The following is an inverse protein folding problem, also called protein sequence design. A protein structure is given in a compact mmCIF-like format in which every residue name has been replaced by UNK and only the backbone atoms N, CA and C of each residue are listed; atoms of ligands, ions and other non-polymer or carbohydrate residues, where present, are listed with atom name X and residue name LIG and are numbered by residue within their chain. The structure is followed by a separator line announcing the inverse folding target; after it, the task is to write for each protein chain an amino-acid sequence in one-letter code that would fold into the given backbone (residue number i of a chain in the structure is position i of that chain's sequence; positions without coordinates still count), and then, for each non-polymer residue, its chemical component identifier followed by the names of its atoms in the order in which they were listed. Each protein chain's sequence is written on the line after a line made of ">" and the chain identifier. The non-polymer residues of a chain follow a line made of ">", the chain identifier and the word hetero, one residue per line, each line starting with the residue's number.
data_IF_147928484838
#
_entry.id   IF_147928484838
#
_cell.length_a   1.000
_cell.length_b   1.000
_cell.length_c   1.000
_cell.angle_alpha   90.00
_cell.angle_beta   90.00
_cell.angle_gamma   90.00
#
_symmetry.space_group_name_H-M   'P 1'
#
loop_
_entity.id
_entity.type
_entity.pdbx_description
1 polymer ?
#
# COMPACT_ATOMS: atom_id res chain seq x y z
N UNK A 1 8.65 0.64 -18.84
CA UNK A 1 9.67 0.67 -17.56
C UNK A 1 9.57 -1.47 -17.73
N UNK A 2 10.60 -2.32 -16.62
CA UNK A 2 10.21 -3.52 -16.92
C UNK A 2 8.78 -3.88 -16.26
N UNK A 3 8.41 -3.07 -15.20
CA UNK A 3 7.34 -3.30 -13.93
C UNK A 3 6.30 -2.81 -14.93
N UNK A 4 5.98 -2.39 -15.87
CA UNK A 4 4.57 -2.39 -17.10
C UNK A 4 4.40 -4.09 -17.35
N UNK A 5 3.67 -4.91 -15.98
CA UNK A 5 3.66 -6.34 -16.43
C UNK A 5 2.18 -6.15 -17.24
N UNK A 6 1.67 -5.27 -16.90
CA UNK A 6 0.00 -5.15 -17.27
C UNK A 6 -0.39 -4.67 -17.79
N UNK A 7 0.31 -3.11 -18.88
CA UNK A 7 0.96 -2.40 -20.19
C UNK A 7 -0.32 -1.65 -19.28
N UNK A 8 -0.65 -0.85 -18.39
CA UNK A 8 -1.32 0.30 -17.80
C UNK A 8 -0.98 1.27 -18.68
N UNK A 9 0.23 1.56 -19.21
CA UNK A 9 0.52 2.60 -19.84
C UNK A 9 1.04 2.12 -21.72
N UNK A 10 1.34 2.59 -22.41
CA UNK A 10 1.96 2.15 -23.61
C UNK A 10 3.57 2.70 -23.46
N UNK A 11 4.47 1.65 -23.45
CA UNK A 11 5.76 1.81 -23.12
C UNK A 11 6.12 3.21 -24.27
N UNK A 12 7.09 3.79 -23.83
CA UNK A 12 7.79 5.25 -24.94
C UNK A 12 6.49 5.93 -25.07
N UNK A 13 5.03 6.06 -24.25
CA UNK A 13 4.34 7.27 -25.09
C UNK A 13 4.74 8.46 -24.14
N UNK A 14 4.18 8.85 -24.35
CA UNK A 14 4.48 10.55 -23.98
C UNK A 14 4.02 10.77 -22.15
N UNK A 15 2.45 9.95 -21.50
CA UNK A 15 2.75 9.55 -20.64
C UNK A 15 3.68 9.00 -19.62
N UNK A 16 3.85 8.13 -19.93
CA UNK A 16 5.26 7.20 -19.48
C UNK A 16 6.33 7.93 -19.64
N UNK A 17 7.06 9.16 -20.46
CA UNK A 17 8.03 9.38 -20.22
C UNK A 17 7.66 10.33 -19.05
N UNK A 18 6.75 10.86 -19.01
CA UNK A 18 6.08 12.46 -17.84
C UNK A 18 6.15 11.46 -16.58
N UNK A 19 5.58 10.02 -15.70
CA UNK A 19 5.36 9.71 -14.92
C UNK A 19 6.77 9.23 -14.80
N UNK A 20 7.84 8.47 -15.85
CA UNK A 20 9.71 8.48 -14.96
C UNK A 20 10.28 9.55 -14.84
N UNK A 21 9.83 11.03 -15.20
CA UNK A 21 9.91 12.02 -15.26
C UNK A 21 9.63 12.56 -13.56
N UNK A 22 8.13 12.99 -13.71
CA UNK A 22 7.86 12.92 -12.57
C UNK A 22 8.07 12.21 -10.70
N UNK A 23 8.26 10.43 -11.02
CA UNK A 23 8.81 9.38 -10.70
C UNK A 23 10.24 10.26 -9.88
N UNK A 24 11.26 10.29 -10.72
CA UNK A 24 12.34 10.82 -10.15
C UNK A 24 12.11 12.14 -9.56
N UNK A 25 11.43 12.91 -9.95
CA UNK A 25 11.14 14.94 -9.00
C UNK A 25 10.48 14.06 -7.79
N UNK A 26 9.95 13.07 -7.76
CA UNK A 26 8.88 12.81 -6.21
C UNK A 26 9.79 12.04 -5.73
N UNK A 27 10.94 11.61 -5.86
CA UNK A 27 11.76 10.38 -5.09
C UNK A 27 12.61 11.62 -4.39
N UNK A 28 13.14 12.67 -5.04
CA UNK A 28 14.22 13.51 -4.39
C UNK A 28 12.88 14.31 -3.77
N UNK A 29 11.73 14.96 -4.22
CA UNK A 29 11.07 15.67 -2.95
C UNK A 29 10.86 14.73 -2.14
N UNK A 30 10.80 13.64 -1.89
CA UNK A 30 10.70 12.69 -0.65
C UNK A 30 11.79 12.36 0.31
N UNK A 31 12.89 12.46 -0.20
CA UNK A 31 14.48 12.64 0.18
C UNK A 31 14.13 13.75 1.12
N UNK A 32 14.23 15.38 0.78
CA UNK A 32 14.13 16.20 1.53
C UNK A 32 13.10 16.51 2.49
N UNK A 33 11.57 15.82 2.05
CA UNK A 33 10.71 15.32 3.38
C UNK A 33 11.34 15.12 4.46
N UNK A 34 12.00 13.35 3.87
CA UNK A 34 12.79 12.74 5.20
C UNK A 34 13.84 13.28 5.72
N UNK A 35 14.49 14.20 5.16
CA UNK A 35 15.73 14.80 5.78
C UNK A 35 15.67 15.85 6.73
N UNK A 36 14.40 16.99 6.29
CA UNK A 36 13.95 17.99 7.32
C UNK A 36 12.53 17.41 8.15
N UNK A 37 12.35 16.03 8.22
CA UNK A 37 11.41 15.44 9.05
C UNK A 37 9.93 16.55 9.59
N UNK A 38 9.99 17.65 8.31
CA UNK A 38 8.55 18.85 8.34
C UNK A 38 7.70 18.94 7.53
N UNK A 39 6.49 19.02 7.98
CA UNK A 39 5.09 19.61 7.39
C UNK A 39 5.36 20.19 5.89
N UNK A 40 6.41 21.09 6.01
CA UNK A 40 6.80 22.57 4.77
C UNK A 40 7.36 21.76 3.74
N UNK A 41 8.04 20.86 3.70
CA UNK A 41 8.50 20.02 2.86
C UNK A 41 7.70 18.95 2.67
N UNK A 42 7.20 18.03 3.38
CA UNK A 42 6.30 16.92 3.40
C UNK A 42 5.06 17.25 2.36
N UNK A 43 4.21 18.18 3.14
CA UNK A 43 2.74 18.57 2.49
C UNK A 43 3.19 19.12 0.65
N UNK A 44 3.60 19.59 0.36
CA UNK A 44 4.19 19.71 -0.95
C UNK A 44 4.64 18.88 -1.92
N UNK A 45 5.85 18.01 -1.13
CA UNK A 45 6.40 16.57 -1.82
C UNK A 45 4.75 15.66 -1.98
N UNK A 46 3.86 15.41 -1.34
CA UNK A 46 2.76 15.08 -1.01
C UNK A 46 2.15 15.06 -2.17
N UNK A 47 1.68 16.42 -2.57
CA UNK A 47 1.12 17.13 -3.19
C UNK A 47 1.24 16.68 -4.60
N UNK A 48 3.01 17.16 -4.95
CA UNK A 48 3.44 16.76 -6.38
C UNK A 48 3.22 15.19 -6.67
N UNK A 49 3.83 14.28 -5.50
CA UNK A 49 3.90 12.78 -5.98
C UNK A 49 2.35 12.26 -6.03
N UNK A 50 1.47 12.53 -5.52
CA UNK A 50 0.17 12.35 -5.76
C UNK A 50 -0.62 12.86 -7.25
N UNK A 51 -0.58 13.98 -7.34
CA UNK A 51 -0.75 14.46 -9.07
C UNK A 51 -0.34 14.34 -9.68
N UNK A 52 1.21 13.96 -9.43
CA UNK A 52 1.70 13.53 -10.73
C UNK A 52 1.88 11.74 -11.43
N UNK A 53 1.74 11.26 -10.26
CA UNK A 53 1.65 9.53 -10.36
C UNK A 53 0.62 8.63 -10.15
N UNK A 54 -0.25 9.45 -9.28
CA UNK A 54 -1.79 8.77 -8.74
C UNK A 54 -2.48 8.95 -10.03
N UNK A 55 -2.79 10.74 -10.20
CA UNK A 55 -3.36 11.26 -11.64
C UNK A 55 -4.09 10.62 -12.33
N UNK A 56 -2.77 10.29 -13.16
CA UNK A 56 -2.94 9.88 -14.56
C UNK A 56 -3.01 7.91 -14.56
N UNK A 57 -2.79 7.52 -13.50
CA UNK A 57 -3.02 6.19 -13.68
C UNK A 57 -4.89 5.66 -13.00
N UNK A 58 -5.42 6.80 -12.05
CA UNK A 58 -6.85 6.88 -12.10
C UNK A 58 -7.45 7.39 -13.48
N UNK A 59 -6.69 8.21 -14.59
CA UNK A 59 -7.69 8.23 -15.53
C UNK A 59 -7.90 7.23 -16.56
N UNK A 60 -7.11 5.91 -16.09
CA UNK A 60 -6.93 4.47 -16.80
C UNK A 60 -8.59 4.36 -16.87
N UNK A 61 -9.38 4.52 -15.85
CA UNK A 61 -10.15 3.63 -15.37
C UNK A 61 -9.87 2.18 -15.13
N UNK A 62 -9.32 1.63 -14.76
CA UNK A 62 -8.81 0.58 -13.72
C UNK A 62 -8.98 0.56 -12.62
N UNK A 63 -9.23 -0.55 -11.46
CA UNK A 63 -9.32 -0.27 -10.47
C UNK A 63 -7.95 -0.43 -10.09
N UNK A 64 -7.44 0.26 -8.99
CA UNK A 64 -6.16 1.12 -8.96
C UNK A 64 -5.84 -0.42 -7.27
N UNK A 65 -6.33 -1.15 -7.03
CA UNK A 65 -5.92 -1.87 -5.87
C UNK A 65 -6.04 -3.44 -6.98
N UNK A 66 -6.70 -3.42 -7.86
CA UNK A 66 -6.30 -4.91 -8.87
C UNK A 66 -6.55 -4.16 -10.58
N UNK A 67 -5.04 -3.90 -11.11
CA UNK A 67 -5.18 -3.07 -12.28
C UNK A 67 -5.85 -4.29 -13.19
N UNK A 68 -5.99 -5.53 -13.28
CA UNK A 68 -6.31 -6.38 -14.29
C UNK A 68 -8.09 -6.52 -14.42
N UNK A 69 -8.29 -5.44 -13.04
CA UNK A 69 -9.84 -4.96 -13.74
C UNK A 69 -10.25 -3.66 -14.05
N UNK A 70 -11.42 -3.15 -14.61
CA UNK A 70 -12.37 -2.02 -14.88
C UNK A 70 -12.83 -1.69 -13.68
N UNK A 71 -12.85 -0.59 -13.69
CA UNK A 71 -14.17 0.00 -12.53
C UNK A 71 -14.80 1.23 -12.54
N UNK A 72 -16.26 1.21 -12.98
CA UNK A 72 -16.92 1.83 -13.27
C UNK A 72 -17.44 2.43 -11.81
N UNK A 73 -17.26 3.59 -11.64
CA UNK A 73 -16.99 4.38 -10.32
C UNK A 73 -18.88 4.69 -9.66
N UNK A 74 -19.50 4.68 -10.89
CA UNK A 74 -21.15 5.02 -10.63
C UNK A 74 -21.63 3.60 -9.93
N UNK A 75 -21.09 2.43 -10.43
CA UNK A 75 -21.54 1.10 -10.04
C UNK A 75 -20.58 0.40 -9.09
N UNK A 76 -19.09 0.38 -9.09
CA UNK A 76 -18.51 0.02 -8.47
C UNK A 76 -18.08 0.45 -6.91
N UNK A 77 -18.15 2.04 -7.15
CA UNK A 77 -18.49 2.77 -5.13
C UNK A 77 -17.11 2.88 -5.41
N UNK A 78 -16.21 4.24 -5.26
CA UNK A 78 -15.22 4.86 -4.40
C UNK A 78 -14.25 4.10 -4.82
N UNK A 79 -14.01 2.92 -4.31
CA UNK A 79 -13.29 1.49 -4.14
C UNK A 79 -13.19 0.86 -5.11
N UNK A 80 -13.77 0.78 -6.17
CA UNK A 80 -14.29 -0.39 -6.94
C UNK A 80 -14.26 -1.66 -6.66
N UNK A 81 -15.00 -1.59 -5.06
CA UNK A 81 -15.79 -2.88 -4.78
C UNK A 81 -17.10 -2.81 -4.30
N UNK A 82 -17.91 -3.16 -5.32
CA UNK A 82 -19.88 -3.18 -4.80
C UNK A 82 -19.88 -3.49 -3.28
N UNK A 83 -19.28 -4.25 -2.55
CA UNK A 83 -19.49 -5.31 -1.79
C UNK A 83 -18.97 -4.33 -0.44
N UNK A 84 -18.15 -3.67 -0.63
CA UNK A 84 -18.01 -2.46 0.39
C UNK A 84 -19.34 -1.47 0.92
N UNK A 85 -19.92 -1.35 0.15
CA UNK A 85 -21.45 -0.94 0.75
C UNK A 85 -22.18 -1.48 1.70
N UNK A 86 -21.87 -3.00 2.01
CA UNK A 86 -22.35 -4.02 3.01
C UNK A 86 -21.46 -3.52 4.03
N UNK A 87 -20.69 -3.27 4.45
CA UNK A 87 -19.51 -3.11 5.66
C UNK A 87 -20.33 -1.63 5.82
N UNK A 88 -20.59 -0.75 5.03
CA UNK A 88 -21.42 0.69 5.48
C UNK A 88 -22.86 0.64 6.11
N UNK A 89 -23.23 -0.37 5.57
CA UNK A 89 -24.95 -0.66 6.13
C UNK A 89 -24.35 -1.21 7.33
N UNK A 90 -23.51 -2.23 7.17
CA UNK A 90 -23.91 -2.93 8.97
C UNK A 90 -23.25 -2.54 9.83
N UNK A 91 -21.99 -1.84 9.83
CA UNK A 91 -21.31 -0.64 11.05
C UNK A 91 -22.30 0.61 11.05
N UNK A 92 -23.02 1.11 10.31
CA UNK A 92 -24.02 2.09 10.29
C UNK A 92 -25.80 1.24 11.07
N UNK A 93 -25.54 0.26 11.16
CA UNK A 93 -27.08 -0.05 12.23
C UNK A 93 -26.82 0.19 13.80
N UNK A 94 -27.72 0.77 14.19
CA UNK A 94 -28.06 1.35 15.79
C UNK A 94 -27.57 -0.06 16.73
N UNK A 95 -27.85 -1.28 16.63
CA UNK A 95 -27.72 -2.38 17.11
C UNK A 95 -26.30 -2.63 17.18
N UNK A 96 -25.95 -2.32 15.94
CA UNK A 96 -24.16 -2.58 15.93
C UNK A 96 -23.07 -1.83 16.51
N UNK A 97 -23.79 -0.69 16.09
CA UNK A 97 -23.16 0.51 17.24
C UNK A 97 -23.17 0.46 18.53
N UNK A 98 -24.30 0.14 18.85
CA UNK A 98 -24.68 0.00 20.55
C UNK A 98 -23.58 -0.82 20.65
N UNK A 99 -23.29 -2.17 20.17
CA UNK A 99 -22.30 -3.13 20.43
C UNK A 99 -20.99 -2.77 20.33
N UNK A 100 -20.26 -1.94 19.96
CA UNK A 100 -19.27 -1.50 19.38
C UNK A 100 -19.27 -0.19 20.99
N UNK A 101 -19.87 0.29 21.23
CA UNK A 101 -20.33 1.91 22.00
C UNK A 101 -19.72 2.80 21.29
N UNK A 102 -20.53 3.07 20.18
CA UNK A 102 -20.51 4.47 18.83
C UNK A 102 -21.56 4.98 19.30
N UNK A 103 -21.66 5.70 19.49
CA UNK A 103 -22.66 7.00 19.10
C UNK A 103 -23.43 7.18 18.22
N UNK A 104 -24.90 7.25 18.63
CA UNK A 104 -25.37 6.73 17.04
C UNK A 104 -25.16 7.64 15.89
N UNK A 105 -24.86 9.40 16.50
CA UNK A 105 -24.74 10.47 15.53
C UNK A 105 -23.46 10.32 14.74
N UNK A 106 -22.56 9.12 14.94
CA UNK A 106 -21.23 9.20 14.59
C UNK A 106 -21.95 8.04 12.79
N UNK A 107 -21.25 8.24 11.52
CA UNK A 107 -21.66 7.89 10.65
C UNK A 107 -20.51 7.22 10.01
N UNK A 108 -20.35 6.04 9.66
CA UNK A 108 -19.51 5.21 9.60
C UNK A 108 -19.08 5.62 7.80
N UNK A 109 -18.55 6.00 7.16
CA UNK A 109 -18.07 6.19 5.96
C UNK A 109 -16.66 5.59 5.63
N UNK A 110 -16.60 4.22 4.23
CA UNK A 110 -15.44 3.42 4.02
C UNK A 110 -13.93 5.13 4.06
N UNK A 111 -14.52 5.58 3.29
CA UNK A 111 -13.43 7.27 2.74
C UNK A 111 -14.04 7.96 3.64
N UNK A 112 -13.16 8.73 4.58
CA UNK A 112 -13.45 10.12 5.10
C UNK A 112 -12.92 10.58 4.97
N UNK A 113 -13.70 12.06 3.57
CA UNK A 113 -12.08 12.95 2.84
C UNK A 113 -11.46 14.13 4.25
N UNK A 114 -13.11 14.18 5.05
CA UNK A 114 -12.54 15.70 6.36
C UNK A 114 -11.32 14.89 7.00
N UNK A 115 -10.87 13.16 7.37
CA UNK A 115 -9.72 12.95 7.99
C UNK A 115 -8.65 12.75 6.99
N UNK A 116 -9.57 12.23 5.99
CA UNK A 116 -7.79 12.35 4.89
C UNK A 116 -7.09 13.30 4.71
N UNK A 117 -8.02 14.51 4.54
CA UNK A 117 -7.62 15.74 4.50
C UNK A 117 -6.79 17.03 5.74
N UNK A 118 -7.16 15.82 6.67
CA UNK A 118 -5.84 16.77 7.91
C UNK A 118 -5.04 15.62 8.10
N UNK A 119 -5.01 14.53 7.43
CA UNK A 119 -3.26 13.20 7.31
C UNK A 119 -2.76 14.32 6.49
N UNK A 120 -3.34 14.72 5.46
CA UNK A 120 -2.75 15.28 4.13
C UNK A 120 -1.93 16.46 4.39
N UNK A 121 -2.50 17.28 5.61
CA UNK A 121 -1.78 18.41 6.02
C UNK A 121 -0.94 18.79 6.80
N UNK A 122 -0.77 17.78 7.41
CA UNK A 122 0.27 17.00 8.80
C UNK A 122 1.47 16.81 7.67
N UNK A 123 1.26 16.26 6.50
CA UNK A 123 2.47 15.88 5.58
C UNK A 123 2.60 14.05 6.32
N UNK A 124 1.15 13.30 6.96
CA UNK A 124 1.70 12.16 7.59
C UNK A 124 2.06 11.25 6.42
N UNK A 125 1.03 11.08 5.93
CA UNK A 125 0.86 10.53 4.45
C UNK A 125 2.35 9.95 3.76
N UNK A 126 3.57 10.82 3.80
CA UNK A 126 4.69 10.94 3.01
C UNK A 126 6.19 11.03 4.38
N UNK A 127 5.38 11.03 5.72
CA UNK A 127 6.29 10.63 6.31
C UNK A 127 7.05 9.17 7.07
N UNK A 128 8.20 9.20 6.89
CA UNK A 128 9.14 8.01 7.08
C UNK A 128 8.80 6.93 8.98
N UNK A 129 7.59 6.40 8.70
CA UNK A 129 7.20 6.27 9.69
C UNK A 129 7.84 4.98 9.80
N UNK A 130 8.59 4.30 9.43
CA UNK A 130 9.69 3.02 9.46
C UNK A 130 10.23 2.68 10.29
N UNK A 131 11.22 4.34 10.82
CA UNK A 131 11.78 4.39 11.70
C UNK A 131 11.01 3.86 13.19
N UNK A 132 9.63 3.87 13.32
CA UNK A 132 8.91 3.30 14.31
C UNK A 132 9.11 1.91 14.36
N UNK A 133 9.20 1.49 13.34
CA UNK A 133 9.33 -0.38 12.99
C UNK A 133 10.81 -1.08 14.34
N UNK A 134 11.68 0.30 13.82
CA UNK A 134 12.97 -0.68 14.36
C UNK A 134 13.30 -1.22 16.18
N UNK A 135 13.08 -0.50 16.66
CA UNK A 135 12.74 -0.90 18.51
C UNK A 135 11.54 -2.06 18.51
N UNK A 136 10.74 -2.25 17.40
CA UNK A 136 9.87 -3.19 17.58
C UNK A 136 9.99 -4.95 17.30
N UNK A 137 11.32 -4.37 16.08
CA UNK A 137 12.15 -4.89 15.47
C UNK A 137 13.24 -5.96 16.83
N UNK A 138 13.73 -5.01 17.05
CA UNK A 138 14.96 -4.87 18.04
C UNK A 138 14.20 -5.50 19.23
N UNK A 139 12.77 -5.82 19.45
CA UNK A 139 12.75 -6.28 20.96
C UNK A 139 11.65 -7.67 20.42
N UNK A 140 11.98 -8.35 18.88
CA UNK A 140 11.72 -9.61 18.93
C UNK A 140 10.37 -9.42 18.14
N UNK A 141 9.20 -8.19 18.06
CA UNK A 141 8.64 -8.15 17.43
C UNK A 141 8.37 -8.40 15.81
N UNK A 142 7.58 -9.57 15.70
CA UNK A 142 7.63 -9.88 14.27
C UNK A 142 6.33 -9.18 13.40
N UNK A 143 7.03 -8.49 11.65
CA UNK A 143 6.96 -7.58 11.29
C UNK A 143 6.81 -8.65 10.06
N UNK A 144 4.95 -8.33 9.05
CA UNK A 144 4.39 -8.93 8.14
C UNK A 144 4.36 -7.84 7.10
N UNK A 145 5.48 -7.84 6.15
CA UNK A 145 4.44 -6.99 4.59
C UNK A 145 4.27 -7.95 3.73
N UNK A 146 2.98 -7.49 3.28
CA UNK A 146 2.67 -7.86 1.81
C UNK A 146 1.90 -7.21 0.87
N UNK A 147 2.10 -7.78 -0.54
CA UNK A 147 1.73 -6.70 -1.30
C UNK A 147 1.24 -7.85 -2.63
N UNK A 148 0.00 -7.33 -3.08
CA UNK A 148 -0.28 -8.11 -4.08
C UNK A 148 0.06 -7.66 -5.63
N UNK A 149 0.84 -8.52 -6.64
CA UNK A 149 1.36 -8.19 -8.15
C UNK A 149 0.94 -6.96 -8.80
N UNK A 150 -0.86 -6.88 -8.61
CA UNK A 150 -1.82 -6.37 -9.26
C UNK A 150 -2.25 -5.13 -8.49
N UNK A 151 -1.90 -4.86 -7.39
CA UNK A 151 -1.97 -3.75 -6.72
C UNK A 151 -1.24 -2.60 -7.16
N UNK A 152 -1.63 -1.44 -7.67
CA UNK A 152 -1.22 0.14 -7.97
C UNK A 152 -0.79 0.78 -6.55
N UNK A 153 -1.79 0.87 -5.97
CA UNK A 153 -1.87 1.88 -4.81
C UNK A 153 -0.64 1.15 -3.28
N UNK A 154 -0.82 -0.06 -3.13
CA UNK A 154 0.19 -0.73 -2.45
C UNK A 154 1.01 -1.68 -3.13
N UNK A 155 1.52 -0.86 -3.82
CA UNK A 155 2.27 -1.92 -4.84
C UNK A 155 3.87 -2.58 -4.68
N UNK A 156 3.88 -4.07 -5.13
CA UNK A 156 4.53 -4.94 -4.53
C UNK A 156 6.25 -4.50 -4.66
N UNK A 157 6.26 -3.78 -5.37
CA UNK A 157 7.34 -3.36 -5.87
C UNK A 157 8.19 -2.06 -4.63
N UNK A 158 7.30 -1.35 -4.33
CA UNK A 158 7.31 -0.27 -3.41
C UNK A 158 7.23 -0.40 -1.80
N UNK A 159 6.62 -1.86 -1.80
CA UNK A 159 6.59 -2.85 -0.42
C UNK A 159 8.41 -3.04 -0.11
N UNK A 160 8.67 -3.84 -1.42
CA UNK A 160 9.92 -4.60 -1.04
C UNK A 160 10.93 -3.55 -1.30
N UNK A 161 11.12 -2.68 -2.18
CA UNK A 161 12.04 -1.21 -1.65
C UNK A 161 12.01 -0.94 -0.80
N UNK A 162 11.37 -0.67 0.03
CA UNK A 162 10.99 -0.24 1.45
C UNK A 162 11.57 -0.98 2.39
N UNK A 163 11.22 -2.41 2.36
CA UNK A 163 11.67 -3.52 3.34
C UNK A 163 13.11 -3.73 2.84
N UNK A 164 13.52 -3.62 2.06
CA UNK A 164 15.47 -4.05 1.67
C UNK A 164 15.88 -2.60 2.39
N UNK A 165 15.30 -1.72 2.24
CA UNK A 165 16.24 -0.32 2.28
C UNK A 165 16.30 0.06 4.04
N UNK A 166 15.01 -0.62 4.54
CA UNK A 166 15.16 -0.27 5.72
C UNK A 166 15.81 -1.03 6.71
N UNK A 167 16.56 0.25 7.58
CA UNK A 167 17.86 -0.34 8.34
C UNK A 167 17.18 -0.89 10.22
N UNK A 168 17.71 -1.95 10.41
CA UNK A 168 16.80 -2.18 11.28
C UNK A 168 18.23 -3.79 11.63
N UNK A 169 17.98 -4.44 12.63
CA UNK A 169 18.78 -5.77 12.66
C UNK A 169 18.98 -6.63 12.16
N UNK A 170 17.64 -6.71 11.21
CA UNK A 170 17.71 -8.01 9.92
C UNK A 170 18.08 -7.40 8.91
N UNK A 171 18.51 -6.06 8.54
CA UNK A 171 18.23 -5.17 6.99
C UNK A 171 19.31 -6.29 6.54
N UNK A 172 20.89 -6.45 6.83
CA UNK A 172 21.90 -7.34 6.06
C UNK A 172 21.51 -8.81 5.78
N UNK A 173 20.71 -9.36 6.80
CA UNK A 173 20.21 -10.66 6.63
C UNK A 173 19.09 -11.01 5.52
N UNK A 174 17.77 -10.14 5.53
CA UNK A 174 17.25 -9.44 4.38
C UNK A 174 17.41 -9.86 3.05
N UNK A 175 18.46 -8.25 3.05
CA UNK A 175 19.20 -8.40 1.75
C UNK A 175 19.78 -9.80 1.22
N UNK A 176 20.50 -10.49 2.30
CA UNK A 176 21.26 -12.06 1.64
C UNK A 176 20.26 -12.72 1.94
N UNK A 177 18.83 -12.60 2.07
CA UNK A 177 17.86 -13.74 1.84
C UNK A 177 17.20 -14.32 0.77
N UNK A 178 17.48 -15.60 0.03
CA UNK A 178 16.74 -16.08 -1.11
C UNK A 178 15.22 -16.11 -1.02
N UNK A 179 14.77 -15.72 -2.12
CA UNK A 179 13.10 -15.48 -2.22
C UNK A 179 13.18 -17.11 -2.52
N UNK A 180 11.59 -17.29 -2.01
CA UNK A 180 11.66 -18.76 -2.07
C UNK A 180 9.23 -18.77 -2.07
N UNK A 181 9.55 -19.53 -3.30
CA UNK A 181 7.74 -19.50 -3.54
C UNK A 181 7.02 -20.03 -2.61
N UNK A 182 5.70 -18.73 -2.33
CA UNK A 182 5.05 -19.84 -1.28
C UNK A 182 3.25 -19.89 -2.13
N UNK A 183 3.32 -21.51 -1.41
CA UNK A 183 1.85 -22.48 -2.20
C UNK A 183 0.90 -22.07 -0.99
N UNK A 184 -0.11 -21.69 -1.44
CA UNK A 184 -1.35 -21.58 -0.94
C UNK A 184 -2.18 -23.09 -0.77
N UNK A 185 -2.44 -23.60 -0.05
CA UNK A 185 -3.37 -25.05 0.16
C UNK A 185 -4.57 -25.07 -0.22
N UNK A 186 -5.10 -25.20 -0.87
CA UNK A 186 -6.44 -25.88 -1.54
C UNK A 186 -7.53 -26.31 -0.77
N UNK A 187 -8.30 -26.58 -1.00
CA UNK A 187 -9.48 -27.26 -0.66
C UNK A 187 -8.76 -28.91 -0.60
N UNK A 188 -9.32 -29.47 0.48
CA UNK A 188 -8.40 -31.14 0.81
C UNK A 188 -9.09 -31.78 -0.13
N UNK A 189 -7.35 -32.44 -0.66
CA UNK A 189 -7.52 -33.21 -2.03
C UNK A 189 -7.05 -32.35 -3.27
N UNK A 190 -6.71 -31.00 -2.94
CA UNK A 190 -6.34 -29.70 -4.06
C UNK A 190 -4.93 -30.16 -3.95
N UNK A 191 -4.12 -30.23 -5.30
CA UNK A 191 -3.08 -29.57 -5.61
C UNK A 191 -2.36 -28.02 -5.24
N UNK A 192 -1.56 -27.56 -4.34
CA UNK A 192 -1.18 -26.60 -3.69
C UNK A 192 -0.76 -25.52 -5.01
N UNK A 193 -1.06 -24.38 -5.03
CA UNK A 193 -0.86 -23.45 -5.82
C UNK A 193 -0.16 -22.48 -5.49
N UNK A 194 0.45 -21.94 -6.61
CA UNK A 194 1.22 -20.90 -6.48
C UNK A 194 0.83 -19.45 -5.58
N UNK A 195 1.23 -19.14 -4.99
CA UNK A 195 0.69 -17.81 -4.53
C UNK A 195 1.37 -16.84 -4.45
N UNK A 196 2.69 -16.64 -4.77
CA UNK A 196 3.20 -16.19 -4.22
C UNK A 196 5.14 -16.43 -4.16
N UNK A 197 6.08 -15.31 -4.06
CA UNK A 197 7.15 -15.69 -3.32
C UNK A 197 6.92 -14.61 -2.03
N UNK A 198 8.32 -15.31 -1.16
CA UNK A 198 8.61 -14.71 0.15
C UNK A 198 9.99 -14.82 0.61
N UNK A 199 10.08 -13.71 0.86
CA UNK A 199 11.81 -13.28 1.92
C UNK A 199 11.41 -13.40 3.32
N UNK A 200 12.56 -13.82 3.93
CA UNK A 200 12.25 -13.57 5.44
C UNK A 200 13.97 -13.84 6.01
N UNK A 201 13.72 -12.99 6.80
CA UNK A 201 14.62 -12.86 7.77
C UNK A 201 14.91 -13.22 9.17
N UNK A 202 15.80 -13.43 9.88
CA UNK A 202 15.21 -13.64 11.66
C UNK A 202 15.41 -15.58 11.85
N UNK A 203 16.39 -15.84 12.86
CA UNK A 203 15.61 -17.44 13.38
C UNK A 203 14.86 -17.30 14.38
N UNK A 204 14.41 -18.62 14.70
CA UNK A 204 13.25 -18.53 15.82
C UNK A 204 11.94 -17.92 15.69
N UNK A 205 11.71 -17.30 16.88
CA UNK A 205 10.12 -17.57 17.18
C UNK A 205 9.88 -15.71 16.29
N UNK A 206 10.43 -15.23 15.25
CA UNK A 206 9.99 -14.22 14.21
C UNK A 206 9.67 -14.59 13.20
N UNK A 207 10.38 -15.06 12.48
CA UNK A 207 10.46 -15.42 11.17
C UNK A 207 8.75 -16.63 10.74
N UNK A 208 7.89 -16.31 10.42
CA UNK A 208 6.82 -17.17 9.57
C UNK A 208 5.51 -16.73 8.45
N UNK A 209 6.41 -16.96 7.14
CA UNK A 209 5.57 -16.34 6.19
C UNK A 209 4.04 -17.40 6.62
N UNK A 210 3.27 -15.48 6.71
CA UNK A 210 1.77 -16.08 6.88
C UNK A 210 0.93 -16.69 5.34
N UNK A 211 0.10 -17.44 5.59
CA UNK A 211 -0.32 -17.93 3.96
C UNK A 211 -1.68 -17.25 4.24
#
# INVERSE_FOLDING_TARGET
>A
SPSNKYHLFEPESDTCQKLEASSAMCSKLMEVCDKLDSRLACVPASLFCWGSLYGPAQQTGVNLYDVRRQCDHEKDGELCYPEMTHIETLLNKPTVKSQLGVPDSIQFESCNMQVNGQFMLQGDSIQNSAKLLEPLLADGVRVLAYAGEADFMCNAIGIQEWMLQFPNVYHEALNNATQTPLFARGPTGAKPRLAGDVIKAGEGHGARAGA
#
